data_IF_717015216858
#
_entry.id   IF_717015216858
#
_cell.length_a   1.000
_cell.length_b   1.000
_cell.length_c   1.000
_cell.angle_alpha   90.00
_cell.angle_beta   90.00
_cell.angle_gamma   90.00
#
_symmetry.space_group_name_H-M   'P 1'
#
loop_
_entity.id
_entity.type
_entity.pdbx_description
1 polymer ?
#
# COMPACT_ATOMS: atom_id res chain seq x y z
N UNK A 1 12.84 9.82 -3.04
CA UNK A 1 13.47 8.49 -2.61
C UNK A 1 13.00 7.13 -2.78
N UNK A 2 13.35 6.47 -3.49
CA UNK A 2 12.58 5.19 -3.62
C UNK A 2 12.66 3.91 -1.68
N UNK A 3 11.74 4.07 -1.09
CA UNK A 3 12.24 3.44 0.08
C UNK A 3 12.86 1.69 -0.29
N UNK A 4 13.50 1.93 0.77
CA UNK A 4 14.35 0.72 0.56
C UNK A 4 13.20 -0.43 0.93
N UNK A 5 13.19 -1.44 0.06
CA UNK A 5 12.47 -2.30 0.57
C UNK A 5 12.97 -3.90 0.53
N UNK A 6 12.97 -5.01 1.25
CA UNK A 6 13.60 -6.06 1.49
C UNK A 6 12.70 -7.14 1.32
N UNK A 7 13.49 -8.43 1.06
CA UNK A 7 12.80 -9.82 0.80
C UNK A 7 11.70 -10.18 1.79
N UNK A 8 10.18 -10.43 1.78
CA UNK A 8 9.16 -11.00 2.57
C UNK A 8 8.89 -9.68 3.56
N UNK A 9 9.30 -8.58 3.10
CA UNK A 9 8.55 -7.74 3.15
C UNK A 9 6.68 -7.80 2.89
N UNK A 10 6.04 -6.68 4.06
CA UNK A 10 4.71 -6.59 3.72
C UNK A 10 4.21 -4.70 3.63
N UNK A 11 4.14 -4.63 2.45
CA UNK A 11 3.94 -2.85 1.69
C UNK A 11 2.50 -2.33 1.91
N UNK A 12 2.46 -1.30 2.21
CA UNK A 12 1.36 -0.86 2.30
C UNK A 12 1.55 0.54 1.33
N UNK A 13 0.29 0.67 -0.23
CA UNK A 13 0.53 2.09 -0.66
C UNK A 13 -0.63 2.69 -0.15
N UNK A 14 -0.54 4.22 0.06
CA UNK A 14 -1.69 4.51 0.63
C UNK A 14 -2.05 5.71 -0.91
N UNK A 15 -2.95 5.29 -0.99
CA UNK A 15 -3.26 6.21 -2.64
C UNK A 15 -2.67 5.47 -4.04
N UNK A 16 -3.27 3.95 -3.85
CA UNK A 16 -2.23 2.91 -4.87
C UNK A 16 -2.28 3.72 -6.33
N UNK A 17 -3.79 4.32 -6.67
CA UNK A 17 -4.32 4.41 -7.80
C UNK A 17 -4.09 3.31 -9.29
N UNK A 18 -3.86 3.83 -9.79
CA UNK A 18 -4.13 2.34 -10.85
C UNK A 18 -2.59 1.14 -10.29
N UNK A 19 -2.07 1.37 -9.11
CA UNK A 19 -1.66 0.14 -9.02
C UNK A 19 0.40 -0.17 -8.98
N UNK A 20 1.19 1.00 -9.93
CA UNK A 20 1.89 0.38 -10.40
C UNK A 20 2.93 0.58 -9.51
N UNK A 21 2.96 1.39 -8.31
CA UNK A 21 3.82 1.35 -7.03
C UNK A 21 4.11 0.05 -6.11
N UNK A 22 2.17 -0.28 -6.23
CA UNK A 22 2.02 -1.69 -5.31
C UNK A 22 2.61 -3.30 -6.57
N UNK A 23 2.51 -3.48 -7.59
CA UNK A 23 3.12 -4.11 -8.63
C UNK A 23 4.84 -3.78 -8.45
N UNK A 24 5.24 -2.48 -8.23
CA UNK A 24 6.90 -2.61 -8.25
C UNK A 24 7.23 -2.74 -6.89
N UNK A 25 6.73 -2.66 -5.82
CA UNK A 25 7.04 -2.63 -4.29
C UNK A 25 6.96 -4.83 -4.57
N UNK A 26 5.80 -5.09 -4.64
CA UNK A 26 5.35 -6.71 -5.07
C UNK A 26 6.66 -7.75 -5.90
N UNK A 27 7.20 -7.21 -6.97
CA UNK A 27 8.22 -7.53 -7.04
C UNK A 27 9.77 -7.41 -6.54
N UNK A 28 9.75 -6.27 -5.58
CA UNK A 28 11.27 -6.11 -4.80
C UNK A 28 11.46 -6.83 -3.53
N UNK A 29 9.83 -7.04 -2.90
CA UNK A 29 9.64 -7.80 -1.54
C UNK A 29 9.85 -9.63 -1.76
N UNK A 30 9.87 -9.75 -3.43
CA UNK A 30 9.89 -11.69 -4.10
C UNK A 30 8.93 -11.85 -3.50
N UNK A 31 8.72 -13.02 -3.85
CA UNK A 31 7.08 -14.31 -3.76
C UNK A 31 6.73 -14.13 -2.17
N UNK A 32 7.97 -14.17 -1.23
CA UNK A 32 7.51 -14.56 -0.08
C UNK A 32 6.78 -13.21 0.80
N UNK A 33 7.11 -11.98 -0.06
CA UNK A 33 6.83 -11.10 0.28
C UNK A 33 5.26 -10.12 0.33
N UNK A 34 4.00 -9.60 0.16
CA UNK A 34 3.16 -9.09 0.12
C UNK A 34 3.15 -7.18 -0.30
N UNK A 35 2.37 -7.01 -1.01
CA UNK A 35 2.15 -5.56 -1.37
C UNK A 35 0.40 -5.25 -1.15
N UNK A 36 -0.02 -4.48 -0.82
CA UNK A 36 -1.60 -3.95 -0.66
C UNK A 36 -0.88 -2.09 -1.21
N UNK A 37 -2.40 -2.20 -2.42
CA UNK A 37 -2.77 -0.54 -2.36
C UNK A 37 -3.86 -0.64 -1.93
N UNK A 38 -4.06 0.72 -1.53
CA UNK A 38 -5.63 1.26 -0.49
C UNK A 38 -6.09 2.86 -1.62
N UNK A 39 -7.05 2.18 -2.04
CA UNK A 39 -7.71 3.43 -2.89
C UNK A 39 -9.22 3.90 -2.50
N UNK A 40 -9.46 4.61 -2.79
CA UNK A 40 -11.12 4.91 -2.47
C UNK A 40 -11.93 5.28 -3.68
N UNK A 41 -11.45 4.91 -4.92
CA UNK A 41 -12.47 4.86 -5.53
C UNK A 41 -12.25 3.41 -6.47
N UNK A 42 -13.75 3.16 -7.09
CA UNK A 42 -13.55 1.53 -7.79
C UNK A 42 -13.27 1.31 -9.08
N UNK A 43 -13.18 2.77 -9.46
CA UNK A 43 -12.51 2.65 -11.22
C UNK A 43 -10.87 2.62 -10.37
N UNK A 44 -10.16 3.41 -10.14
CA UNK A 44 -8.68 3.12 -9.78
C UNK A 44 -8.52 1.81 -9.29
N UNK A 45 -8.86 1.14 -8.29
CA UNK A 45 -8.83 -0.27 -7.75
C UNK A 45 -9.30 -1.37 -8.79
N UNK A 46 -10.19 -1.14 -10.01
CA UNK A 46 -10.44 -2.01 -11.32
C UNK A 46 -9.37 -2.09 -12.20
N UNK A 47 -8.66 -0.71 -12.38
CA UNK A 47 -7.38 -0.42 -13.27
C UNK A 47 -6.10 -1.17 -12.63
N UNK A 48 -5.76 -0.89 -11.16
CA UNK A 48 -5.05 -1.66 -10.56
C UNK A 48 -4.99 -3.59 -10.18
N UNK A 49 -5.97 -4.13 -10.39
CA UNK A 49 -6.29 -5.26 -10.46
C UNK A 49 -5.68 -5.80 -11.92
N UNK A 50 -7.00 -5.42 -13.27
CA UNK A 50 -6.18 -5.25 -14.51
C UNK A 50 -4.73 -5.05 -14.74
N UNK A 51 -4.24 -4.18 -14.20
CA UNK A 51 -2.49 -3.62 -14.06
C UNK A 51 -2.32 -4.79 -13.68
N UNK A 52 -2.05 -5.14 -12.28
CA UNK A 52 -1.87 -6.61 -11.99
C UNK A 52 -1.48 -7.79 -12.60
N UNK A 53 -2.74 -7.81 -12.97
CA UNK A 53 -3.18 -9.06 -13.85
C UNK A 53 -2.24 -9.30 -15.17
N UNK A 54 -1.98 -8.12 -15.99
CA UNK A 54 -1.59 -8.10 -17.04
C UNK A 54 -0.14 -8.12 -16.90
N UNK A 55 0.70 -7.87 -15.75
CA UNK A 55 2.00 -7.61 -15.09
C UNK A 55 2.22 -9.21 -14.48
N UNK A 56 1.48 -10.28 -14.65
CA UNK A 56 1.79 -11.49 -13.51
C UNK A 56 2.05 -11.22 -11.79
N UNK A 57 1.46 -10.38 -11.70
CA UNK A 57 1.84 -10.05 -9.95
C UNK A 57 0.56 -10.76 -9.31
N UNK A 58 1.33 -11.95 -8.21
CA UNK A 58 0.35 -12.51 -7.52
C UNK A 58 0.52 -12.02 -6.43
N UNK A 59 1.38 -11.32 -5.57
CA UNK A 59 1.72 -11.23 -4.62
C UNK A 59 0.98 -9.90 -3.93
N UNK A 60 0.04 -9.47 -4.70
CA UNK A 60 -0.61 -8.10 -4.83
C UNK A 60 -2.30 -7.58 -4.23
N UNK A 61 -2.91 -6.82 -3.40
CA UNK A 61 -4.18 -7.12 -2.78
C UNK A 61 -4.62 -5.55 -2.78
N UNK A 62 -5.27 -5.03 -3.82
CA UNK A 62 -5.88 -4.25 -3.87
C UNK A 62 -7.00 -3.63 -2.62
N UNK A 63 -7.14 -3.19 -2.11
CA UNK A 63 -8.15 -2.60 -1.02
C UNK A 63 -8.73 -1.51 -0.91
N UNK A 64 -10.21 -1.52 -0.85
CA UNK A 64 -10.94 -0.27 -0.73
C UNK A 64 -11.44 0.28 0.75
N UNK A 65 -10.99 1.71 0.92
CA UNK A 65 -11.17 2.58 1.81
C UNK A 65 -10.22 3.74 1.62
N UNK A 66 -10.43 4.40 2.97
CA UNK A 66 -9.48 5.77 3.03
C UNK A 66 -8.01 5.83 3.80
N UNK A 67 -7.37 6.73 3.38
CA UNK A 67 -5.97 6.32 4.11
C UNK A 67 -6.27 7.03 5.42
N UNK A 68 -7.13 7.74 6.04
CA UNK A 68 -7.36 8.11 7.56
C UNK A 68 -8.31 6.40 7.89
N UNK A 69 -8.47 5.57 7.32
CA UNK A 69 -9.15 4.63 7.89
C UNK A 69 -8.50 3.38 7.40
N UNK A 70 -7.65 2.95 7.59
CA UNK A 70 -6.69 1.80 6.83
C UNK A 70 -7.40 0.47 7.09
N UNK A 71 -8.12 -0.74 6.32
CA UNK A 71 -8.52 -1.83 6.44
C UNK A 71 -7.86 -2.78 6.83
N UNK A 72 -6.30 -2.53 7.46
CA UNK A 72 -5.91 -3.70 7.89
C UNK A 72 -5.80 -3.80 9.49
N UNK A 73 -5.22 -4.89 10.01
CA UNK A 73 -5.12 -4.98 11.20
C UNK A 73 -3.74 -3.89 11.80
N UNK A 74 -3.62 -3.94 13.13
CA UNK A 74 -2.99 -3.30 13.85
C UNK A 74 -1.23 -4.17 13.76
N UNK A 75 -0.11 -3.52 13.29
CA UNK A 75 1.46 -4.14 13.46
C UNK A 75 1.14 -5.04 12.59
N UNK A 76 0.73 -4.85 11.02
CA UNK A 76 0.40 -5.71 10.21
C UNK A 76 1.56 -5.48 8.54
N UNK A 77 2.27 -3.91 8.21
CA UNK A 77 2.47 -4.12 7.51
C UNK A 77 4.22 -3.86 7.76
N UNK A 78 5.49 -3.73 7.44
CA UNK A 78 6.77 -3.37 7.36
C UNK A 78 7.02 -2.12 7.04
N UNK A 79 6.50 -1.94 6.24
CA UNK A 79 6.23 -0.66 4.77
C UNK A 79 5.40 -0.04 4.42
N UNK A 80 4.91 1.36 5.22
CA UNK A 80 3.89 2.27 4.22
C UNK A 80 4.61 3.18 3.36
N UNK A 81 4.24 3.27 2.13
CA UNK A 81 4.40 4.66 1.23
C UNK A 81 3.19 5.00 0.70
N UNK A 82 4.01 6.21 0.20
CA UNK A 82 2.83 7.65 -0.29
C UNK A 82 3.51 8.16 -1.12
N UNK A 83 2.37 8.61 -2.12
CA UNK A 83 3.52 9.44 -3.05
C UNK A 83 2.05 10.65 -3.23
N UNK A 84 2.59 11.52 -2.39
CA UNK A 84 1.72 13.09 -2.16
C UNK A 84 0.24 13.06 -1.69
N UNK A 85 -0.26 11.26 -1.77
CA UNK A 85 -1.89 11.88 -1.29
C UNK A 85 -2.71 12.10 0.38
N UNK A 86 -1.22 12.38 1.12
CA UNK A 86 -1.31 12.59 2.39
C UNK A 86 -1.77 14.06 2.30
N UNK A 87 -0.98 14.96 1.44
CA UNK A 87 -0.87 16.48 1.17
C UNK A 87 -2.43 16.52 0.92
N UNK A 88 -3.79 15.89 0.43
CA UNK A 88 -5.14 15.78 0.01
C UNK A 88 -5.54 15.33 1.08
N UNK A 89 -5.44 15.37 2.08
CA UNK A 89 -6.16 14.83 3.49
C UNK A 89 -6.52 15.72 4.33
N UNK A 90 -8.14 15.68 5.13
CA UNK A 90 -8.07 16.52 5.18
C UNK A 90 -8.02 16.92 7.21
N UNK A 91 -7.66 15.78 7.06
CA UNK A 91 -7.26 14.76 8.90
C UNK A 91 -6.28 14.16 8.93
N UNK A 92 -4.96 15.12 8.65
CA UNK A 92 -3.70 14.46 8.38
C UNK A 92 -3.34 13.70 9.70
N UNK A 93 -4.12 13.84 11.05
CA UNK A 93 -3.58 13.35 12.38
C UNK A 93 -4.19 11.92 12.28
N UNK A 94 -5.44 12.19 11.79
CA UNK A 94 -5.55 10.17 11.87
C UNK A 94 -4.93 9.69 10.50
N UNK A 95 -4.55 10.18 9.93
CA UNK A 95 -3.85 9.18 8.79
C UNK A 95 -2.25 8.74 8.98
N UNK A 96 -1.94 9.66 10.18
CA UNK A 96 -0.43 9.67 10.68
C UNK A 96 -0.64 8.65 11.87
N UNK A 97 -2.14 8.36 12.08
CA UNK A 97 -2.38 7.48 13.35
C UNK A 97 -2.28 6.59 12.81
N UNK A 98 -3.41 6.47 11.70
CA UNK A 98 -3.50 4.81 11.06
C UNK A 98 -2.16 3.94 10.38
N UNK A 99 -1.59 5.42 9.93
CA UNK A 99 -0.12 4.88 9.88
C UNK A 99 0.24 4.03 10.68
N UNK A 100 1.17 4.96 11.75
CA UNK A 100 1.47 4.11 12.76
C UNK A 100 1.02 3.21 13.88
N UNK A 101 -0.82 2.82 13.08
CA UNK A 101 -1.30 1.63 13.60
C UNK A 101 -0.55 0.65 13.45
N UNK A 102 -1.41 0.24 11.49
CA UNK A 102 -0.74 -0.58 11.02
C UNK A 102 0.90 -1.19 10.71
N UNK A 103 1.58 0.16 11.06
CA UNK A 103 2.92 -0.71 10.87
C UNK A 103 3.77 -1.17 12.30
N UNK A 104 3.97 -2.66 12.14
CA UNK A 104 4.86 -3.15 13.10
C UNK A 104 5.85 -2.79 13.75
N UNK A 105 6.34 -2.79 15.10
CA UNK A 105 6.98 -2.26 15.65
C UNK A 105 8.65 -2.54 14.85
N UNK A 106 9.07 -1.11 14.38
CA UNK A 106 10.55 -0.84 13.54
C UNK A 106 10.00 -1.07 12.42
N UNK A 107 8.81 -1.42 11.60
CA UNK A 107 8.66 -0.51 10.74
C UNK A 107 8.60 0.66 10.21
N UNK A 108 8.77 0.83 8.61
CA UNK A 108 8.67 2.46 8.61
C UNK A 108 7.97 3.11 7.49
#
# INVERSE_FOLDING_TARGET
AVAELHEGEVVLDLGSGGGIDVILSAKRVGPAGTAYGLDMTDEMLALARQNAREAGATNVHFLKGVIEQIPLPAESADVVISNCVINLSVDKAAVLTEIARVLKPGGR
#
